data_IF_077627982759
#
_entry.id   IF_077627982759
#
_cell.length_a   1.000
_cell.length_b   1.000
_cell.length_c   1.000
_cell.angle_alpha   90.00
_cell.angle_beta   90.00
_cell.angle_gamma   90.00
#
_symmetry.space_group_name_H-M   'P 1'
#
loop_
_entity.id
_entity.type
_entity.pdbx_description
1 polymer ?
#
# COMPACT_ATOMS: atom_id res chain seq x y z
N UNK A 1 -4.32 8.26 -10.25
CA UNK A 1 -2.55 8.37 -10.51
C UNK A 1 -2.82 8.37 -12.59
N UNK A 2 -3.44 7.50 -13.17
CA UNK A 2 -3.72 7.73 -14.40
C UNK A 2 -4.24 8.75 -15.26
N UNK A 3 -5.65 9.04 -14.29
CA UNK A 3 -6.33 10.31 -14.49
C UNK A 3 -5.68 11.33 -14.02
N UNK A 4 -4.96 11.24 -13.68
CA UNK A 4 -4.54 13.24 -13.19
C UNK A 4 -3.50 13.45 -14.29
N UNK A 5 -2.51 12.17 -15.07
CA UNK A 5 -1.99 12.65 -16.03
C UNK A 5 -2.54 12.87 -17.13
N UNK A 6 -3.64 12.74 -17.17
CA UNK A 6 -4.87 13.31 -18.60
C UNK A 6 -5.34 14.57 -18.48
N UNK A 7 -5.31 14.50 -17.14
CA UNK A 7 -6.02 16.39 -16.83
C UNK A 7 -4.78 17.04 -16.64
N UNK A 8 -3.90 16.88 -16.54
CA UNK A 8 -2.21 17.72 -16.64
C UNK A 8 -2.42 17.91 -18.41
N UNK A 9 -2.20 16.65 -18.87
CA UNK A 9 -2.17 16.96 -20.18
C UNK A 9 -3.27 17.92 -21.12
N UNK A 10 -4.78 17.73 -20.54
CA UNK A 10 -5.73 18.66 -21.43
C UNK A 10 -5.57 19.72 -20.54
N UNK A 11 -4.78 20.25 -19.07
CA UNK A 11 -4.93 21.62 -19.14
C UNK A 11 -3.71 22.38 -19.96
N UNK A 12 -2.75 21.86 -19.83
CA UNK A 12 -1.39 22.09 -20.79
C UNK A 12 -1.69 22.53 -22.40
N UNK A 13 -2.46 21.38 -22.75
CA UNK A 13 -3.11 21.92 -24.04
C UNK A 13 -3.98 23.33 -24.03
N UNK A 14 -4.79 23.62 -22.59
CA UNK A 14 -5.45 24.85 -23.28
C UNK A 14 -4.91 26.15 -22.72
N UNK A 15 -3.82 26.15 -21.95
CA UNK A 15 -2.62 27.09 -21.51
C UNK A 15 -1.96 27.63 -22.49
N UNK A 16 -1.32 27.03 -23.49
CA UNK A 16 -0.90 27.62 -24.37
C UNK A 16 -0.71 27.24 -25.43
N UNK A 17 -0.71 28.10 -26.64
CA UNK A 17 -1.27 28.77 -27.97
C UNK A 17 -0.59 27.83 -28.89
N UNK A 18 0.93 28.60 -28.31
CA UNK A 18 1.91 27.69 -29.70
C UNK A 18 1.89 25.97 -29.19
N UNK A 19 1.59 25.16 -28.18
CA UNK A 19 1.50 24.17 -27.99
C UNK A 19 2.97 23.20 -27.31
N UNK A 20 3.93 24.33 -27.40
CA UNK A 20 5.36 24.11 -27.10
C UNK A 20 5.75 24.82 -25.54
N UNK A 21 5.93 24.38 -24.58
CA UNK A 21 5.93 24.37 -22.84
C UNK A 21 7.64 24.69 -22.69
N UNK A 22 8.61 25.39 -21.81
CA UNK A 22 9.60 25.35 -21.39
C UNK A 22 9.34 24.49 -20.71
N UNK A 23 11.01 23.12 -20.78
CA UNK A 23 10.96 22.15 -19.95
C UNK A 23 10.84 21.84 -18.79
N UNK A 24 11.15 23.22 -18.18
CA UNK A 24 11.28 23.85 -16.66
C UNK A 24 9.95 23.72 -16.34
N UNK A 25 8.58 24.37 -16.81
CA UNK A 25 7.41 24.08 -16.33
C UNK A 25 6.59 22.76 -16.66
N UNK A 26 6.51 22.42 -17.43
CA UNK A 26 6.50 20.87 -17.99
C UNK A 26 6.95 19.80 -16.69
N UNK A 27 7.96 19.95 -16.51
CA UNK A 27 8.66 19.40 -15.30
C UNK A 27 7.89 19.71 -13.94
N UNK A 28 7.61 20.56 -13.84
CA UNK A 28 6.95 20.87 -12.29
C UNK A 28 5.67 20.21 -12.33
N UNK A 29 4.86 20.66 -13.42
CA UNK A 29 3.60 19.95 -13.40
C UNK A 29 3.64 18.38 -13.53
N UNK A 30 4.53 17.86 -13.99
CA UNK A 30 4.63 16.59 -13.75
C UNK A 30 5.53 15.77 -12.70
N UNK A 31 6.09 17.09 -11.95
CA UNK A 31 6.36 16.17 -10.63
C UNK A 31 5.36 16.02 -9.47
N UNK A 32 4.55 16.47 -9.67
CA UNK A 32 3.37 15.97 -8.46
C UNK A 32 3.29 14.17 -8.85
N UNK A 33 2.55 14.35 -10.05
CA UNK A 33 2.13 12.67 -10.33
C UNK A 33 3.38 11.78 -10.47
N UNK A 34 4.54 11.95 -10.80
CA UNK A 34 5.20 10.78 -10.71
C UNK A 34 5.73 11.15 -9.40
N UNK A 35 5.95 11.82 -8.06
CA UNK A 35 5.91 11.73 -6.67
C UNK A 35 4.99 10.90 -5.94
N UNK A 36 3.62 11.43 -6.37
CA UNK A 36 2.62 10.12 -5.95
C UNK A 36 2.50 8.60 -6.42
N UNK A 37 2.48 8.41 -7.68
CA UNK A 37 3.03 7.07 -8.02
C UNK A 37 3.96 6.63 -7.37
N UNK A 38 5.34 7.14 -7.50
CA UNK A 38 6.69 6.18 -6.43
C UNK A 38 6.00 5.95 -4.60
N UNK A 39 5.16 6.97 -4.43
CA UNK A 39 4.74 6.70 -2.83
C UNK A 39 3.62 5.67 -2.86
N UNK A 40 2.52 5.67 -4.04
CA UNK A 40 1.64 4.84 -4.54
C UNK A 40 2.47 3.20 -4.33
N UNK A 41 3.13 3.46 -5.08
CA UNK A 41 3.50 2.06 -5.20
C UNK A 41 4.47 1.31 -3.76
N UNK A 42 5.23 2.14 -3.28
CA UNK A 42 6.04 1.49 -2.08
C UNK A 42 5.18 1.09 -1.21
N UNK A 43 4.07 2.45 -1.02
CA UNK A 43 3.22 1.70 0.40
C UNK A 43 2.31 0.89 -0.23
N UNK A 44 2.01 0.37 -1.42
CA UNK A 44 0.83 -0.80 -1.60
C UNK A 44 1.72 -1.80 -0.98
N UNK A 45 2.73 -2.04 -1.40
CA UNK A 45 4.14 -3.06 -1.45
C UNK A 45 3.97 -3.19 0.39
N UNK A 46 4.16 -2.22 1.11
CA UNK A 46 4.32 -2.27 2.17
C UNK A 46 2.96 -2.85 3.04
N UNK A 47 2.08 -2.36 2.57
CA UNK A 47 0.71 -3.06 3.35
C UNK A 47 0.92 -4.52 3.35
N UNK A 48 0.97 -4.76 1.87
CA UNK A 48 0.67 -5.81 1.08
C UNK A 48 1.59 -6.96 2.32
N UNK A 49 2.97 -6.49 2.88
CA UNK A 49 3.90 -6.71 3.84
C UNK A 49 3.16 -7.04 5.16
N UNK A 50 2.58 -5.98 5.51
CA UNK A 50 2.13 -6.03 6.78
C UNK A 50 0.70 -7.10 6.81
N UNK A 51 -0.06 -7.64 6.01
CA UNK A 51 -0.85 -8.23 5.89
C UNK A 51 -0.25 -9.64 6.01
N UNK A 52 0.94 -9.76 5.72
CA UNK A 52 1.36 -11.12 5.62
C UNK A 52 2.00 -11.30 6.71
N UNK A 53 2.62 -10.38 7.97
CA UNK A 53 3.18 -10.11 9.05
C UNK A 53 1.89 -10.38 10.16
N UNK A 54 0.62 -9.54 9.78
CA UNK A 54 -0.30 -10.10 10.83
C UNK A 54 -1.16 -11.19 10.66
N UNK A 55 -0.69 -12.25 9.71
CA UNK A 55 -1.00 -13.62 10.47
C UNK A 55 0.22 -14.47 10.89
N UNK A 56 1.56 -13.86 10.96
CA UNK A 56 2.55 -14.76 11.93
C UNK A 56 2.27 -13.86 13.48
N UNK A 57 2.02 -15.02 14.08
CA UNK A 57 1.61 -15.27 15.70
C UNK A 57 2.60 -14.63 16.72
N UNK A 58 3.99 -14.18 16.34
CA UNK A 58 5.01 -13.64 16.98
C UNK A 58 4.51 -11.79 16.40
N UNK A 59 3.91 -11.32 15.63
CA UNK A 59 3.58 -9.80 15.44
C UNK A 59 2.64 -9.23 16.85
N UNK A 60 1.58 -9.97 17.49
CA UNK A 60 0.84 -9.06 17.60
C UNK A 60 1.42 -8.98 19.06
N UNK A 61 1.84 -9.24 19.88
CA UNK A 61 2.66 -8.42 21.26
C UNK A 61 3.38 -7.25 20.52
N UNK A 62 4.08 -6.93 19.52
CA UNK A 62 4.80 -5.99 18.99
C UNK A 62 3.83 -4.76 18.94
N UNK A 63 2.64 -4.95 17.85
CA UNK A 63 1.82 -4.22 17.50
C UNK A 63 0.82 -3.35 18.55
N UNK A 64 0.87 -4.18 19.86
CA UNK A 64 0.13 -3.77 20.58
C UNK A 64 0.94 -2.59 21.26
N UNK A 65 2.28 -2.72 21.84
CA UNK A 65 2.81 -1.79 22.40
C UNK A 65 3.14 -0.57 21.64
N UNK A 66 3.64 -0.65 20.55
CA UNK A 66 4.26 0.54 19.39
C UNK A 66 3.31 0.72 18.26
N UNK A 67 2.16 0.61 18.22
CA UNK A 67 0.90 1.00 17.21
C UNK A 67 1.93 1.82 16.04
N UNK A 68 1.31 3.24 16.72
CA UNK A 68 2.27 4.44 16.10
C UNK A 68 3.00 4.46 15.43
N UNK A 69 4.29 3.80 16.10
CA UNK A 69 5.58 4.22 15.97
C UNK A 69 5.92 3.01 14.47
N UNK A 70 5.14 2.09 14.47
CA UNK A 70 5.29 1.30 13.54
C UNK A 70 4.55 1.99 12.68
N UNK A 71 3.12 2.48 12.29
CA UNK A 71 3.03 2.86 11.19
C UNK A 71 3.81 4.34 10.55
N UNK A 72 4.57 5.16 11.66
CA UNK A 72 5.29 5.82 11.18
C UNK A 72 6.88 5.40 10.68
N UNK A 73 6.88 4.67 11.05
CA UNK A 73 8.33 3.79 10.28
C UNK A 73 8.27 3.29 9.08
N UNK A 74 7.18 3.13 8.72
CA UNK A 74 6.27 2.17 7.83
C UNK A 74 6.35 3.59 6.34
N UNK A 75 5.47 4.60 6.50
CA UNK A 75 5.50 5.70 5.83
C UNK A 75 6.72 6.30 5.63
N UNK A 76 7.47 6.39 6.58
CA UNK A 76 8.91 7.23 6.69
C UNK A 76 9.78 7.07 5.32
N UNK A 77 10.05 5.63 5.08
CA UNK A 77 10.53 4.57 4.32
C UNK A 77 10.33 5.34 2.57
N UNK A 78 8.87 4.96 2.62
CA UNK A 78 8.14 5.22 1.32
C UNK A 78 8.41 7.10 0.39
N UNK A 79 8.29 7.87 1.72
CA UNK A 79 8.50 9.43 1.37
C UNK A 79 10.00 10.10 1.14
N UNK A 80 10.72 9.08 1.98
CA UNK A 80 12.14 9.63 2.12
C UNK A 80 12.90 9.00 0.96
N UNK A 81 12.38 7.87 0.03
CA UNK A 81 12.57 7.46 -1.41
C UNK A 81 11.96 8.54 -2.25
N UNK A 82 10.68 8.76 -2.14
CA UNK A 82 9.95 9.55 -3.17
C UNK A 82 10.39 11.38 -2.89
N UNK A 83 10.96 11.96 -2.18
CA UNK A 83 11.58 12.76 -1.86
C UNK A 83 12.87 12.92 -2.66
N UNK A 84 13.68 11.84 -1.95
CA UNK A 84 15.27 11.33 -3.09
C UNK A 84 15.37 11.46 -3.90
N UNK A 85 14.04 10.76 -5.06
CA UNK A 85 13.67 10.43 -6.60
C UNK A 85 13.55 12.05 -6.61
N UNK A 86 12.86 12.94 -6.30
CA UNK A 86 12.40 14.09 -6.71
C UNK A 86 13.45 14.66 -6.69
N UNK A 87 13.79 15.06 -5.71
CA UNK A 87 15.10 15.64 -5.27
C UNK A 87 15.94 15.50 -7.21
N UNK A 88 16.53 14.23 -7.24
CA UNK A 88 17.27 14.12 -8.19
C UNK A 88 16.89 14.11 -9.63
N UNK A 89 15.16 13.95 -9.63
CA UNK A 89 14.88 14.42 -10.75
C UNK A 89 15.05 16.57 -11.19
N UNK A 90 14.99 16.80 -10.09
CA UNK A 90 15.45 18.51 -10.05
C UNK A 90 16.94 18.97 -10.10
N UNK A 91 17.56 18.09 -10.02
CA UNK A 91 18.89 18.38 -9.79
C UNK A 91 19.09 18.67 -11.78
N UNK A 92 18.92 16.94 -12.39
CA UNK A 92 19.60 16.79 -13.60
C UNK A 92 18.52 17.44 -14.57
N UNK A 93 17.87 18.63 -14.34
CA UNK A 93 17.15 19.71 -15.43
C UNK A 93 18.07 20.30 -15.96
N UNK A 94 18.03 19.83 -17.63
CA UNK A 94 18.63 21.17 -18.52
C UNK A 94 17.30 22.19 -19.26
N UNK A 95 17.63 23.67 -18.96
CA UNK A 95 16.98 24.42 -19.41
C UNK A 95 16.41 24.84 -20.12
N UNK A 96 16.99 24.36 -21.58
CA UNK A 96 17.20 25.27 -22.87
C UNK A 96 16.54 24.68 -24.21
N UNK A 97 15.90 23.86 -23.83
CA UNK A 97 14.54 22.64 -25.02
C UNK A 97 13.56 23.65 -24.34
N UNK A 98 12.58 23.65 -25.62
CA UNK A 98 10.98 23.88 -25.85
C UNK A 98 10.53 22.24 -26.11
N UNK A 99 9.68 21.67 -25.43
CA UNK A 99 9.48 20.24 -25.77
C UNK A 99 7.52 20.33 -25.87
N UNK A 100 6.81 19.34 -26.45
CA UNK A 100 5.37 19.40 -25.82
C UNK A 100 5.40 18.62 -24.73
N UNK A 101 4.71 19.17 -24.05
CA UNK A 101 4.17 18.52 -21.99
C UNK A 101 3.80 17.30 -22.10
N UNK A 102 4.23 15.77 -22.62
CA UNK A 102 3.71 14.49 -22.12
C UNK A 102 4.57 13.84 -21.47
N UNK A 103 3.67 13.10 -20.38
CA UNK A 103 3.74 12.57 -19.14
C UNK A 103 5.09 11.58 -19.19
N UNK A 104 6.06 11.09 -20.47
CA UNK A 104 7.16 10.34 -20.59
C UNK A 104 8.57 11.72 -21.34
N UNK A 105 7.94 12.50 -21.51
CA UNK A 105 9.12 14.10 -21.99
C UNK A 105 10.01 13.68 -21.18
N UNK A 106 9.39 14.38 -19.77
CA UNK A 106 10.65 14.48 -19.55
C UNK A 106 11.31 12.84 -18.01
N UNK A 107 11.04 11.84 -18.56
CA UNK A 107 11.48 10.74 -18.15
C UNK A 107 12.09 9.67 -19.41
N UNK A 108 13.09 10.83 -20.38
CA UNK A 108 13.74 9.82 -21.22
C UNK A 108 15.20 9.17 -20.61
N UNK A 109 15.84 8.08 -20.79
CA UNK A 109 17.01 7.75 -20.58
C UNK A 109 16.98 6.32 -19.63
N UNK A 110 18.29 6.82 -18.64
CA UNK A 110 18.55 5.81 -17.68
C UNK A 110 17.16 5.59 -16.29
N UNK A 111 16.79 7.20 -15.83
CA UNK A 111 16.13 7.40 -15.13
C UNK A 111 14.69 6.35 -14.93
N UNK A 112 14.25 6.40 -16.72
CA UNK A 112 12.94 5.24 -16.83
C UNK A 112 13.08 4.11 -16.93
N UNK A 113 14.36 3.55 -16.95
CA UNK A 113 15.00 2.48 -17.08
C UNK A 113 14.83 1.67 -15.59
N UNK A 114 15.59 2.61 -14.69
CA UNK A 114 15.48 2.51 -13.06
C UNK A 114 13.99 2.20 -12.44
N UNK A 115 13.53 3.29 -12.76
CA UNK A 115 11.97 3.86 -12.21
C UNK A 115 11.42 2.26 -12.57
N UNK A 116 10.98 1.64 -14.08
CA UNK A 116 10.36 0.76 -14.49
C UNK A 116 10.64 -0.11 -13.65
N UNK A 117 12.68 -0.46 -13.70
CA UNK A 117 12.72 -1.66 -12.92
C UNK A 117 12.75 -2.14 -11.33
N UNK A 118 12.11 -0.93 -10.77
CA UNK A 118 11.18 -0.90 -9.50
C UNK A 118 10.18 -0.96 -9.49
N UNK A 119 9.58 -0.41 -10.13
CA UNK A 119 7.98 -0.74 -10.27
C UNK A 119 7.81 -2.14 -10.72
N UNK A 120 8.19 -2.71 -11.42
CA UNK A 120 7.79 -4.14 -12.21
C UNK A 120 8.74 -5.32 -10.31
N UNK A 121 9.94 -4.59 -9.94
CA UNK A 121 10.53 -5.53 -8.95
C UNK A 121 9.39 -5.71 -7.46
N UNK A 122 9.00 -4.58 -7.61
CA UNK A 122 7.65 -3.44 -6.29
C UNK A 122 6.43 -5.14 -6.78
N UNK A 123 6.39 -4.91 -8.10
CA UNK A 123 5.07 -5.77 -8.51
C UNK A 123 5.16 -7.03 -8.48
N UNK A 124 6.07 -7.73 -8.52
CA UNK A 124 7.00 -9.07 -8.28
C UNK A 124 6.15 -9.67 -6.79
N UNK A 125 7.41 -8.50 -5.93
CA UNK A 125 7.11 -8.69 -4.54
C UNK A 125 5.75 -8.51 -4.12
N UNK A 126 4.97 -7.64 -4.59
CA UNK A 126 3.18 -7.92 -4.20
C UNK A 126 2.60 -9.41 -4.30
N UNK A 127 2.99 -9.21 -5.45
CA UNK A 127 2.17 -10.85 -6.21
C UNK A 127 2.97 -11.88 -5.43
N UNK A 128 4.15 -11.91 -5.13
CA UNK A 128 4.63 -13.07 -3.94
C UNK A 128 3.86 -13.02 -2.62
N UNK A 129 3.74 -11.46 -1.72
CA UNK A 129 3.24 -11.43 -0.92
C UNK A 129 1.41 -12.03 -0.72
N UNK A 130 0.88 -12.02 -1.44
CA UNK A 130 -0.46 -12.32 -1.85
C UNK A 130 -0.38 -13.66 -2.10
N UNK A 131 0.57 -14.51 -2.69
CA UNK A 131 -0.19 -15.81 -3.04
C UNK A 131 0.56 -16.48 -1.48
N UNK A 132 1.32 -15.53 -0.75
CA UNK A 132 2.01 -16.40 0.40
C UNK A 132 0.65 -16.52 1.48
N UNK A 133 -0.11 -15.19 0.99
CA UNK A 133 -1.45 -15.02 2.41
C UNK A 133 -2.40 -15.73 1.89
N UNK A 134 -2.22 -16.42 0.36
CA UNK A 134 -3.71 -17.04 0.56
C UNK A 134 -3.29 -18.60 0.70
N UNK A 135 -1.66 -19.33 0.19
CA UNK A 135 -1.72 -20.64 0.99
C UNK A 135 -1.47 -20.49 2.46
N UNK A 136 -1.48 -19.55 3.46
CA UNK A 136 -1.13 -20.08 4.72
C UNK A 136 -2.66 -19.77 4.97
N UNK A 137 -3.66 -18.99 4.62
CA UNK A 137 -5.02 -18.92 4.58
C UNK A 137 -5.85 -20.16 4.53
N UNK A 138 -5.20 -21.03 3.53
CA UNK A 138 -5.40 -22.07 3.08
C UNK A 138 -5.36 -23.73 4.45
N UNK A 139 -3.87 -23.07 4.72
CA UNK A 139 -3.38 -24.40 5.44
C UNK A 139 -3.99 -24.11 7.02
N UNK A 140 -4.43 -22.49 7.35
CA UNK A 140 -4.97 -22.59 8.75
C UNK A 140 -6.54 -23.34 8.58
N UNK A 141 -7.59 -23.01 7.43
CA UNK A 141 -8.69 -23.32 7.56
C UNK A 141 -8.47 -25.16 7.38
N UNK A 142 -7.29 -25.93 6.62
CA UNK A 142 -7.38 -27.02 7.10
C UNK A 142 -6.84 -27.33 7.90
N UNK A 143 -6.25 -27.15 8.66
CA UNK A 143 -6.02 -27.58 10.23
C UNK A 143 -7.34 -27.41 11.33
N UNK A 144 -8.07 -26.47 10.96
CA UNK A 144 -9.36 -26.05 11.65
C UNK A 144 -10.26 -27.42 11.50
N UNK A 145 -10.34 -27.66 9.67
CA UNK A 145 -11.22 -29.00 9.78
C UNK A 145 -10.77 -30.01 10.15
N UNK A 146 -9.58 -30.61 10.24
CA UNK A 146 -8.93 -31.78 10.68
C UNK A 146 -9.35 -31.80 12.29
N UNK A 147 -9.28 -30.85 13.12
CA UNK A 147 -9.47 -30.35 14.41
C UNK A 147 -10.72 -31.14 14.86
N UNK A 148 -11.81 -30.71 13.98
CA UNK A 148 -13.13 -30.48 14.32
C UNK A 148 -13.62 -32.02 13.80
N UNK A 149 -13.09 -32.77 12.87
CA UNK A 149 -13.21 -34.17 12.84
C UNK A 149 -12.80 -35.10 13.52
N UNK A 150 -11.79 -34.61 14.33
CA UNK A 150 -11.40 -35.60 15.77
C UNK A 150 -12.35 -35.46 16.61
N UNK A 151 -13.16 -34.33 16.71
CA UNK A 151 -13.92 -34.45 18.31
C UNK A 151 -14.88 -34.72 17.52
N UNK A 152 -15.11 -35.18 16.41
CA UNK A 152 -17.09 -35.84 16.02
C UNK A 152 -16.98 -37.02 16.78
N UNK A 153 -16.15 -37.69 17.00
CA UNK A 153 -16.19 -39.46 17.47
C UNK A 153 -16.46 -38.86 19.28
N UNK A 154 -16.57 -37.85 19.88
CA UNK A 154 -17.08 -37.31 21.01
C UNK A 154 -18.91 -37.21 20.75
N UNK A 155 -19.74 -37.86 21.42
CA UNK A 155 -21.15 -37.33 21.50
C UNK A 155 -21.40 -36.56 22.00
N UNK A 156 -21.41 -35.30 21.85
CA UNK A 156 -21.39 -33.93 22.88
C UNK A 156 -22.63 -34.09 23.08
N UNK A 157 -23.28 -34.15 24.54
CA UNK A 157 -24.78 -34.28 24.88
C UNK A 157 -24.88 -32.63 24.84
N UNK A 158 -25.85 -32.29 23.84
CA UNK A 158 -26.70 -30.52 23.44
C UNK A 158 -27.13 -30.09 24.92
N UNK A 159 -26.46 -29.60 25.97
CA UNK A 159 -27.29 -28.89 27.06
C UNK A 159 -26.91 -27.55 26.89
N UNK A 160 -27.71 -26.85 26.70
CA UNK A 160 -28.15 -25.16 26.57
C UNK A 160 -27.39 -25.04 27.81
N UNK A 161 -26.47 -23.53 27.52
CA UNK A 161 -26.47 -22.82 28.78
C UNK A 161 -27.53 -21.85 29.02
N UNK A 162 -28.10 -21.85 29.95
CA UNK A 162 -28.81 -20.04 30.32
C UNK A 162 -27.76 -19.37 30.65
N UNK A 163 -28.04 -18.18 30.63
CA UNK A 163 -27.00 -17.10 31.21
C UNK A 163 -26.66 -17.24 32.66
N UNK A 164 -25.10 -17.21 32.52
CA UNK A 164 -24.63 -16.67 33.76
C UNK A 164 -23.13 -16.02 33.41
N UNK A 165 -22.66 -15.17 34.08
CA UNK A 165 -21.79 -14.08 34.25
C UNK A 165 -20.83 -14.65 35.48
N UNK A 166 -19.43 -14.68 34.47
CA UNK A 166 -18.05 -14.85 35.53
C UNK A 166 -16.79 -14.66 34.55
N UNK A 167 -16.26 -14.03 34.78
CA UNK A 167 -14.59 -13.81 34.91
C UNK A 167 -13.56 -15.26 34.71
N UNK A 168 -13.48 -15.77 33.79
CA UNK A 168 -11.98 -15.81 33.44
C UNK A 168 -11.07 -16.37 32.54
N UNK A 169 -9.94 -16.71 31.76
CA UNK A 169 -9.21 -17.12 31.07
C UNK A 169 -9.50 -17.05 29.58
N UNK A 170 -8.72 -16.75 28.82
CA UNK A 170 -7.87 -16.90 27.82
C UNK A 170 -8.81 -17.88 26.22
N UNK A 171 -8.24 -17.40 25.34
CA UNK A 171 -8.23 -18.19 23.90
C UNK A 171 -9.45 -18.51 23.09
N UNK A 172 -10.39 -17.14 23.65
CA UNK A 172 -11.21 -17.27 22.21
C UNK A 172 -11.10 -15.45 21.52
N UNK A 173 -9.98 -15.47 20.97
CA UNK A 173 -9.89 -13.59 19.99
C UNK A 173 -9.38 -13.86 19.08
N UNK A 174 -9.01 -14.77 18.40
CA UNK A 174 -8.54 -14.79 16.97
C UNK A 174 -9.13 -14.41 15.61
N UNK A 175 -10.88 -14.75 15.63
CA UNK A 175 -11.40 -14.73 14.44
C UNK A 175 -12.16 -13.43 14.69
N UNK A 176 -12.45 -12.93 15.39
CA UNK A 176 -13.03 -11.86 15.67
C UNK A 176 -12.41 -10.25 14.95
N UNK A 177 -10.73 -10.83 15.31
CA UNK A 177 -10.02 -9.56 14.64
C UNK A 177 -9.80 -9.31 13.16
N UNK A 178 -10.22 -10.37 12.95
CA UNK A 178 -9.56 -10.36 11.32
C UNK A 178 -10.95 -9.45 10.78
N UNK A 179 -12.12 -9.52 11.13
CA UNK A 179 -12.98 -8.75 10.47
C UNK A 179 -13.05 -7.27 10.90
N UNK A 180 -12.41 -6.95 12.29
CA UNK A 180 -12.39 -5.80 12.78
C UNK A 180 -10.88 -4.88 11.52
N UNK A 181 -9.71 -5.59 11.30
CA UNK A 181 -8.49 -5.32 11.20
C UNK A 181 -8.85 -4.98 9.14
N UNK A 182 -9.77 -6.19 9.15
CA UNK A 182 -10.21 -5.44 7.51
C UNK A 182 -10.88 -3.92 7.56
N UNK A 183 -11.33 -3.86 8.51
CA UNK A 183 -12.21 -2.82 8.59
C UNK A 183 -11.23 -1.43 8.94
N UNK A 184 -10.32 -1.34 9.57
CA UNK A 184 -9.64 -0.52 10.26
C UNK A 184 -8.30 0.05 8.89
N UNK A 185 -8.43 -1.12 8.09
CA UNK A 185 -6.97 -0.95 7.32
C UNK A 185 -7.69 0.10 6.27
N UNK A 186 -9.30 -0.63 5.61
CA UNK A 186 -9.89 0.48 4.80
C UNK A 186 -10.28 1.45 5.15
N UNK A 187 -10.53 1.95 6.67
CA UNK A 187 -10.64 3.10 7.28
C UNK A 187 -9.43 3.67 6.66
N UNK A 188 -7.99 3.70 7.33
CA UNK A 188 -6.54 4.32 7.22
C UNK A 188 -6.68 4.34 5.85
N UNK A 189 -6.84 3.77 4.76
CA UNK A 189 -6.22 4.10 3.11
C UNK A 189 -7.66 4.84 2.90
N UNK A 190 -8.63 4.91 3.42
CA UNK A 190 -9.33 6.03 2.95
C UNK A 190 -9.26 7.63 3.43
N UNK A 191 -8.80 7.83 4.75
CA UNK A 191 -7.91 8.71 5.74
C UNK A 191 -7.26 9.28 4.99
N UNK A 192 -6.07 8.18 4.65
CA UNK A 192 -4.70 9.11 3.79
C UNK A 192 -5.00 9.09 2.05
N UNK A 193 -5.74 8.92 1.68
CA UNK A 193 -6.19 9.35 0.58
C UNK A 193 -6.95 10.79 0.47
N UNK A 194 -7.92 10.78 1.37
CA UNK A 194 -8.77 11.93 1.91
C UNK A 194 -7.43 13.16 2.36
N UNK A 195 -6.95 13.10 2.88
CA UNK A 195 -5.55 13.65 3.54
C UNK A 195 -4.78 14.24 2.64
N UNK A 196 -4.60 13.47 1.49
CA UNK A 196 -3.32 13.79 0.60
C UNK A 196 -4.50 14.71 -0.92
N UNK A 197 -5.27 14.85 -0.52
CA UNK A 197 -6.44 15.59 -1.55
C UNK A 197 -7.19 16.60 -1.64
N UNK A 198 -6.98 17.34 0.52
CA UNK A 198 -6.88 19.08 1.00
C UNK A 198 -5.88 19.42 0.87
N UNK A 199 -4.38 19.34 0.39
CA UNK A 199 -3.64 20.26 0.26
C UNK A 199 -3.22 20.57 -1.22
#
# INVERSE_FOLDING_TARGET
>A
MHMSGHYLTIASYNIVTDHLIQLDTCVYFQFIPIFGFIISVLQLLTIAIDRVLSLMSFYNPLVEKHMKLYVALQILPSCLMGAAMSIWLFVDRNSNERVLCFVPTPMMGIKYELLNRLIIIAGVLIILCYVFFIIYLRKIRLNLENSNRSTSCFPVHRQRPSLERKKDGDEKLFVGGMADSLRQHHYSALISSEMFFKL
#
